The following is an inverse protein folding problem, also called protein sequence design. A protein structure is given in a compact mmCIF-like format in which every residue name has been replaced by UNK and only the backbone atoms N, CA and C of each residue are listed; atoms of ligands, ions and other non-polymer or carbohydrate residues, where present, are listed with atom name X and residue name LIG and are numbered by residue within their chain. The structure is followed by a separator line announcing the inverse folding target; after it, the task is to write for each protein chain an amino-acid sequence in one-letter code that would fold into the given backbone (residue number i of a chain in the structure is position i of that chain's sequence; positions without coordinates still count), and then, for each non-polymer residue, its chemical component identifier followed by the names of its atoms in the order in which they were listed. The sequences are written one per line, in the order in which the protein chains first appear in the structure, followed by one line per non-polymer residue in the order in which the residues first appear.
data_IF_944506610324
#
_entry.id   IF_944506610324
#
_cell.length_a   1.000
_cell.length_b   1.000
_cell.length_c   1.000
_cell.angle_alpha   90.00
_cell.angle_beta   90.00
_cell.angle_gamma   90.00
#
_symmetry.space_group_name_H-M   'P 1'
#
loop_
_entity.id
_entity.type
_entity.pdbx_description
1 polymer ?
#
# COMPACT_ATOMS: atom_id res chain seq x y z
N UNK A 1 -6.37 6.80 -22.78
CA UNK A 1 -5.70 7.50 -23.69
C UNK A 1 -4.43 5.93 -23.96
N UNK A 2 -4.00 5.52 -23.12
CA UNK A 2 -3.21 4.16 -23.18
C UNK A 2 -4.18 2.91 -23.67
N UNK A 3 -4.24 2.01 -24.36
CA UNK A 3 -4.71 1.21 -24.86
C UNK A 3 -4.79 0.19 -24.22
N UNK A 4 -5.25 0.44 -22.02
CA UNK A 4 -5.15 -0.77 -21.15
C UNK A 4 -5.82 -1.89 -21.40
N UNK A 5 -5.74 -3.14 -21.84
CA UNK A 5 -6.93 -3.81 -22.19
C UNK A 5 -7.53 -4.81 -20.96
N UNK A 6 -6.58 -4.87 -20.11
CA UNK A 6 -6.82 -5.49 -18.68
C UNK A 6 -8.20 -5.04 -18.06
N UNK A 7 -8.73 -5.74 -17.20
CA UNK A 7 -9.40 -4.93 -16.24
C UNK A 7 -8.92 -4.22 -15.20
N UNK A 8 -9.70 -2.85 -14.83
CA UNK A 8 -8.60 -1.98 -13.89
C UNK A 8 -9.96 -2.04 -12.53
N UNK A 9 -9.39 -2.40 -11.30
CA UNK A 9 -10.22 -2.20 -10.38
C UNK A 9 -9.96 -0.85 -9.48
N UNK A 10 -11.00 -0.58 -9.89
CA UNK A 10 -10.83 1.10 -8.66
C UNK A 10 -11.59 0.44 -6.97
N UNK A 11 -10.38 0.64 -6.14
CA UNK A 11 -10.53 -0.04 -4.53
C UNK A 11 -11.32 1.48 -4.06
N UNK A 12 -11.43 2.19 -4.15
CA UNK A 12 -11.64 3.57 -3.77
C UNK A 12 -12.70 4.29 -4.61
N UNK A 13 -13.81 4.23 -5.35
CA UNK A 13 -14.67 4.92 -5.98
C UNK A 13 -15.41 5.91 -4.84
N UNK A 14 -15.08 6.91 -5.45
CA UNK A 14 -15.54 8.62 -4.25
C UNK A 14 -17.16 8.60 -5.27
N UNK A 15 -18.32 9.64 -4.55
CA UNK A 15 -19.44 10.22 -4.89
C UNK A 15 -19.14 11.08 -6.22
N UNK A 16 -19.61 10.63 -6.91
CA UNK A 16 -19.74 11.60 -8.58
C UNK A 16 -18.39 10.54 -9.74
N UNK A 17 -17.95 9.79 -9.02
CA UNK A 17 -16.98 8.87 -9.82
C UNK A 17 -17.54 8.21 -11.15
N UNK A 18 -18.94 7.87 -11.05
CA UNK A 18 -19.41 6.79 -11.41
C UNK A 18 -19.62 6.73 -12.67
N UNK A 19 -19.56 7.97 -13.54
CA UNK A 19 -19.61 8.52 -14.54
C UNK A 19 -18.75 8.21 -15.54
N UNK A 20 -17.45 8.48 -15.02
CA UNK A 20 -16.25 8.07 -15.51
C UNK A 20 -15.89 6.69 -15.21
N UNK A 21 -15.96 6.51 -14.16
CA UNK A 21 -15.95 4.32 -13.98
C UNK A 21 -16.65 4.29 -15.45
N UNK A 22 -17.90 4.24 -15.58
CA UNK A 22 -18.50 3.76 -16.67
C UNK A 22 -17.67 4.15 -17.84
N UNK A 23 -17.96 5.09 -18.32
CA UNK A 23 -17.14 5.60 -19.35
C UNK A 23 -16.27 5.13 -19.80
N UNK A 24 -15.18 4.57 -18.84
CA UNK A 24 -13.54 3.73 -18.97
C UNK A 24 -13.70 2.31 -18.46
N UNK A 25 -15.01 2.27 -18.66
CA UNK A 25 -15.04 0.48 -18.27
C UNK A 25 -14.57 -0.16 -16.96
N UNK A 26 -14.31 0.44 -16.04
CA UNK A 26 -13.61 0.18 -14.48
C UNK A 26 -14.36 -0.27 -13.68
N UNK A 27 -13.62 -1.29 -13.28
CA UNK A 27 -14.74 -2.34 -12.03
C UNK A 27 -14.90 -1.36 -10.64
N UNK A 28 -15.63 -0.88 -10.23
CA UNK A 28 -15.58 -0.02 -8.92
C UNK A 28 -15.35 -1.84 -7.90
N UNK A 29 -15.00 -1.33 -6.67
CA UNK A 29 -15.26 -1.98 -5.08
C UNK A 29 -16.35 -0.93 -4.78
N UNK A 30 -17.25 -1.71 -4.28
CA UNK A 30 -18.59 -1.22 -3.53
C UNK A 30 -18.31 -1.85 -2.34
N UNK A 31 -18.33 -0.84 -1.63
CA UNK A 31 -18.00 -1.10 0.47
C UNK A 31 -18.51 -0.46 1.15
N UNK A 32 -19.98 0.12 0.76
CA UNK A 32 -21.11 0.86 1.16
C UNK A 32 -22.58 0.99 0.43
N UNK A 33 -23.51 0.90 1.43
CA UNK A 33 -24.48 0.98 0.65
C UNK A 33 -25.01 2.64 0.07
N UNK A 34 -23.83 3.64 0.21
CA UNK A 34 -24.25 4.98 -0.26
C UNK A 34 -23.23 5.00 -1.86
N UNK A 35 -22.75 3.94 -1.81
CA UNK A 35 -21.88 4.01 -3.02
C UNK A 35 -22.55 2.82 -3.49
N UNK A 36 -23.25 1.81 -3.26
CA UNK A 36 -24.03 1.02 -4.03
C UNK A 36 -25.26 1.70 -4.29
N UNK A 37 -26.03 2.91 -3.78
CA UNK A 37 -27.08 3.38 -4.05
C UNK A 37 -26.57 4.29 -4.97
N UNK A 38 -25.69 5.12 -5.48
CA UNK A 38 -24.80 5.97 -6.89
C UNK A 38 -24.90 5.11 -7.91
N UNK A 39 -24.18 4.28 -7.96
CA UNK A 39 -24.23 3.05 -8.99
C UNK A 39 -25.15 2.69 -9.46
N UNK A 40 -26.05 2.42 -8.57
CA UNK A 40 -28.10 2.18 -8.81
C UNK A 40 -28.31 3.51 -10.04
N UNK A 41 -28.50 4.30 -9.00
CA UNK A 41 -29.08 6.22 -9.56
C UNK A 41 -28.18 6.20 -10.70
N UNK A 42 -26.98 5.76 -10.84
CA UNK A 42 -26.36 6.04 -12.61
C UNK A 42 -26.66 5.26 -13.52
N UNK A 43 -27.33 4.29 -12.87
CA UNK A 43 -27.71 3.39 -14.26
C UNK A 43 -26.82 2.82 -14.38
N UNK A 44 -25.57 2.27 -13.46
CA UNK A 44 -24.38 1.65 -14.35
C UNK A 44 -24.63 0.18 -14.37
N UNK A 45 -23.97 -0.17 -15.82
CA UNK A 45 -24.08 -1.22 -15.79
C UNK A 45 -22.57 -1.92 -16.25
N UNK A 46 -21.63 -2.15 -15.28
CA UNK A 46 -20.73 -2.71 -15.19
C UNK A 46 -20.41 -3.61 -13.86
N UNK A 47 -18.95 -4.68 -14.16
CA UNK A 47 -19.23 -5.25 -13.32
C UNK A 47 -17.98 -4.88 -12.20
N UNK A 48 -18.64 -5.29 -10.58
CA UNK A 48 -18.42 -4.93 -9.64
C UNK A 48 -17.41 -5.62 -8.28
N UNK A 49 -16.76 -5.02 -7.81
CA UNK A 49 -16.51 -5.71 -6.63
C UNK A 49 -17.09 -5.53 -5.35
N UNK A 50 -17.00 -6.51 -4.33
CA UNK A 50 -18.05 -6.28 -3.31
C UNK A 50 -16.58 -6.61 -2.09
N UNK A 51 -16.98 -5.04 -0.97
CA UNK A 51 -16.00 -5.30 -0.06
C UNK A 51 -16.40 -5.59 1.37
N UNK A 52 -15.70 -6.43 1.89
CA UNK A 52 -16.54 -6.37 2.82
C UNK A 52 -15.13 -6.31 4.01
N UNK A 53 -15.65 -5.84 5.82
CA UNK A 53 -15.27 -5.43 6.70
C UNK A 53 -14.77 -6.81 7.46
N UNK A 54 -13.80 -7.09 7.77
CA UNK A 54 -13.60 -8.48 8.59
C UNK A 54 -12.05 -8.05 9.68
N UNK A 55 -12.36 -7.09 9.88
CA UNK A 55 -11.17 -6.87 11.70
C UNK A 55 -10.58 -5.67 11.15
N UNK A 56 -9.95 -5.10 9.68
CA UNK A 56 -9.08 -3.79 9.55
C UNK A 56 -10.23 -2.56 9.48
N UNK A 57 -11.94 -2.45 9.93
CA UNK A 57 -12.34 -1.34 10.36
C UNK A 57 -12.24 -0.02 9.09
N UNK A 58 -11.61 -0.17 8.13
CA UNK A 58 -11.39 0.50 7.57
C UNK A 58 -12.63 1.51 6.29
N UNK A 59 -12.99 -0.02 5.37
CA UNK A 59 -13.91 0.24 4.23
C UNK A 59 -14.33 -1.06 4.17
N UNK A 60 -15.77 -1.37 3.94
CA UNK A 60 -17.10 -2.52 3.67
C UNK A 60 -17.55 -2.98 4.11
N UNK A 61 -18.47 -3.31 3.89
CA UNK A 61 -19.71 -4.04 4.58
C UNK A 61 -19.17 -4.67 5.45
N UNK A 62 -20.20 -5.26 6.35
CA UNK A 62 -19.79 -5.92 8.05
C UNK A 62 -20.96 -7.21 7.56
N UNK A 63 -20.39 -8.31 7.87
CA UNK A 63 -21.55 -9.30 7.84
C UNK A 63 -22.54 -9.39 7.79
N UNK A 64 -23.66 -8.59 8.93
CA UNK A 64 -25.04 -8.26 9.19
C UNK A 64 -25.15 -7.45 7.90
N UNK A 65 -25.13 -7.44 7.04
CA UNK A 65 -25.30 -6.76 6.29
C UNK A 65 -25.69 -7.19 5.10
N UNK A 66 -25.19 -8.48 4.83
CA UNK A 66 -24.85 -9.59 3.97
C UNK A 66 -26.29 -10.10 3.21
N UNK A 67 -27.39 -9.92 4.05
CA UNK A 67 -28.32 -10.38 3.50
C UNK A 67 -29.47 -8.97 2.98
N UNK A 68 -28.98 -8.35 3.60
CA UNK A 68 -29.61 -7.12 2.78
C UNK A 68 -29.28 -6.86 1.73
N UNK A 69 -27.73 -6.97 1.36
CA UNK A 69 -26.93 -6.51 0.20
C UNK A 69 -27.23 -7.56 -0.43
N UNK A 70 -27.22 -9.10 -0.57
CA UNK A 70 -27.75 -9.63 -1.64
C UNK A 70 -28.76 -9.87 -2.17
N UNK A 71 -29.90 -9.11 -1.46
CA UNK A 71 -31.22 -8.96 -1.99
C UNK A 71 -30.98 -7.93 -3.01
N UNK A 72 -30.56 -6.65 -2.44
CA UNK A 72 -30.33 -5.14 -3.57
C UNK A 72 -29.11 -6.18 -5.06
N UNK A 73 -28.31 -6.37 -4.09
CA UNK A 73 -27.73 -7.15 -5.93
C UNK A 73 -28.49 -7.71 -6.87
N UNK A 74 -29.61 -8.52 -6.21
CA UNK A 74 -30.33 -9.65 -7.12
C UNK A 74 -31.30 -8.90 -7.94
N UNK A 75 -32.06 -8.09 -7.06
CA UNK A 75 -33.08 -6.91 -7.46
C UNK A 75 -33.07 -6.11 -8.64
N UNK A 76 -31.65 -5.82 -8.78
CA UNK A 76 -30.85 -4.62 -9.51
C UNK A 76 -30.47 -5.37 -10.60
N UNK A 77 -30.19 -6.60 -10.41
CA UNK A 77 -29.16 -7.56 -11.48
C UNK A 77 -27.82 -7.34 -11.36
N UNK A 78 -27.08 -6.46 -10.23
CA UNK A 78 -26.02 -6.12 -10.74
C UNK A 78 -25.01 -7.32 -10.57
N UNK A 79 -24.18 -7.20 -11.31
CA UNK A 79 -23.08 -8.15 -11.98
C UNK A 79 -21.85 -8.59 -11.05
N UNK A 80 -21.72 -8.95 -9.84
CA UNK A 80 -20.92 -8.76 -8.54
C UNK A 80 -19.64 -10.11 -9.35
N UNK A 81 -18.03 -9.61 -9.61
CA UNK A 81 -17.08 -10.17 -10.61
C UNK A 81 -16.60 -11.06 -9.15
N UNK A 82 -15.76 -10.32 -8.06
CA UNK A 82 -15.70 -10.79 -6.92
C UNK A 82 -15.95 -10.36 -5.81
N UNK A 83 -15.70 -10.81 -4.14
CA UNK A 83 -15.86 -10.17 -3.31
C UNK A 83 -14.22 -10.10 -2.56
N UNK A 84 -14.30 -9.30 -1.91
CA UNK A 84 -13.11 -9.19 -1.15
C UNK A 84 -12.89 -8.52 -0.09
N UNK A 85 -11.66 -8.76 1.22
CA UNK A 85 -11.17 -8.08 2.11
C UNK A 85 -10.00 -7.32 2.18
N UNK A 86 -9.52 -7.21 3.30
CA UNK A 86 -7.91 -6.58 3.62
C UNK A 86 -7.22 -7.23 4.74
N UNK A 87 -6.43 -7.66 4.72
CA UNK A 87 -5.47 -8.10 6.20
C UNK A 87 -5.25 -7.06 6.46
N UNK A 88 -5.45 -7.28 8.28
CA UNK A 88 -4.40 -5.53 8.53
C UNK A 88 -3.13 -6.09 9.28
N UNK A 89 -2.96 -7.01 9.49
CA UNK A 89 -1.48 -7.51 10.27
C UNK A 89 -1.35 -8.53 9.69
N UNK A 90 -1.05 -9.05 8.54
CA UNK A 90 -0.29 -10.52 7.69
C UNK A 90 0.76 -10.32 7.82
N UNK A 91 1.89 -9.39 8.13
CA UNK A 91 3.17 -9.52 8.19
C UNK A 91 3.76 -9.17 9.80
N UNK A 92 2.79 -9.20 10.95
CA UNK A 92 3.05 -9.59 11.87
C UNK A 92 3.02 -11.28 12.52
N UNK A 93 3.97 -12.37 12.83
CA UNK A 93 3.81 -13.24 13.12
C UNK A 93 3.16 -13.26 14.60
N UNK A 94 3.22 -12.43 15.29
CA UNK A 94 2.24 -11.89 17.07
C UNK A 94 1.17 -12.05 16.12
N UNK A 95 0.39 -11.53 15.16
CA UNK A 95 -1.07 -11.16 15.17
C UNK A 95 -1.58 -12.05 13.99
N UNK A 96 -0.50 -13.33 13.84
CA UNK A 96 -0.98 -14.47 13.08
C UNK A 96 -2.88 -15.30 13.98
N UNK A 97 -2.80 -14.89 14.79
CA UNK A 97 -4.34 -15.50 15.32
C UNK A 97 -5.55 -14.25 15.24
N UNK A 98 -4.70 -13.64 15.06
CA UNK A 98 -5.83 -12.11 14.33
C UNK A 98 -6.38 -12.49 12.70
N UNK A 99 -4.99 -12.90 12.12
CA UNK A 99 -5.08 -12.67 10.87
C UNK A 99 -5.87 -13.76 10.33
N UNK A 100 -5.66 -15.57 11.07
CA UNK A 100 -6.10 -16.54 11.18
C UNK A 100 -7.69 -16.34 10.95
N UNK A 101 -8.19 -15.51 12.03
CA UNK A 101 -9.62 -15.08 12.31
C UNK A 101 -10.35 -14.07 10.98
N UNK A 102 -9.60 -13.13 10.93
CA UNK A 102 -10.32 -12.30 9.40
C UNK A 102 -10.08 -13.55 8.54
N UNK A 103 -9.91 -14.57 8.56
CA UNK A 103 -9.72 -15.39 6.80
C UNK A 103 -10.58 -15.88 7.12
N UNK A 104 -10.83 -16.79 8.43
CA UNK A 104 -12.29 -17.89 8.31
C UNK A 104 -13.51 -16.90 8.17
N UNK A 105 -13.28 -15.66 8.87
CA UNK A 105 -14.95 -14.65 8.83
C UNK A 105 -15.20 -14.11 7.35
N UNK A 106 -13.81 -14.12 6.73
CA UNK A 106 -13.58 -13.83 4.77
C UNK A 106 -14.67 -15.07 4.39
N UNK A 107 -13.71 -16.68 4.96
CA UNK A 107 -14.54 -17.51 4.08
C UNK A 107 -16.29 -17.55 4.50
N UNK A 108 -16.69 -17.55 6.04
CA UNK A 108 -17.67 -17.57 6.46
C UNK A 108 -18.62 -16.69 5.18
N UNK A 109 -18.73 -15.27 5.28
CA UNK A 109 -19.11 -14.38 4.32
C UNK A 109 -19.43 -14.90 3.38
N UNK A 110 -17.72 -15.03 2.65
CA UNK A 110 -18.06 -15.74 1.00
C UNK A 110 -19.42 -16.71 0.75
N UNK A 111 -18.97 -17.93 1.70
CA UNK A 111 -19.82 -19.39 1.36
C UNK A 111 -21.27 -18.73 1.90
N UNK A 112 -21.44 -18.07 2.76
CA UNK A 112 -23.07 -16.83 3.08
C UNK A 112 -23.54 -16.52 1.68
N UNK A 113 -22.84 -15.66 1.40
CA UNK A 113 -22.94 -14.49 -0.05
C UNK A 113 -23.33 -15.82 -1.48
N UNK A 114 -22.26 -16.73 -1.60
CA UNK A 114 -23.10 -17.74 -2.67
C UNK A 114 -24.38 -18.28 -2.02
N UNK A 115 -24.41 -18.79 -0.83
CA UNK A 115 -25.99 -19.32 -0.32
C UNK A 115 -26.65 -18.35 -0.91
N UNK A 116 -27.01 -17.32 -0.54
CA UNK A 116 -27.86 -16.25 -0.73
C UNK A 116 -27.98 -15.62 -2.47
N UNK A 117 -26.81 -15.48 -2.91
CA UNK A 117 -26.87 -15.49 -4.45
C UNK A 117 -27.00 -16.28 -5.36
N UNK A 118 -27.21 -17.80 -4.87
CA UNK A 118 -27.10 -19.23 -5.51
C UNK A 118 -25.80 -19.04 -6.94
N UNK A 119 -24.75 -18.55 -6.26
CA UNK A 119 -24.23 -17.94 -7.80
C UNK A 119 -22.23 -18.04 -7.22
N UNK A 120 -21.46 -18.89 -7.70
CA UNK A 120 -20.40 -18.80 -7.31
C UNK A 120 -19.63 -17.67 -7.88
N UNK A 121 -18.96 -16.95 -6.70
CA UNK A 121 -18.45 -15.72 -6.67
C UNK A 121 -16.69 -16.01 -6.69
N UNK A 122 -15.83 -15.30 -7.78
CA UNK A 122 -14.35 -14.92 -7.25
C UNK A 122 -14.04 -14.45 -5.97
N UNK A 123 -12.90 -14.38 -5.80
CA UNK A 123 -12.56 -14.16 -3.87
C UNK A 123 -10.70 -13.70 -4.30
N UNK A 124 -11.05 -12.57 -3.32
CA UNK A 124 -9.04 -12.25 -3.49
C UNK A 124 -9.26 -11.29 -2.00
N UNK A 125 -8.54 -12.13 -1.32
CA UNK A 125 -7.88 -11.57 0.14
C UNK A 125 -6.52 -10.52 0.42
N UNK A 126 -5.59 -11.46 -0.74
CA UNK A 126 -4.38 -11.47 0.01
C UNK A 126 -3.95 -9.67 -0.19
N UNK A 127 -2.75 -9.07 0.25
CA UNK A 127 -1.66 -8.14 0.09
C UNK A 127 -0.47 -8.99 -0.12
N UNK A 128 0.40 -8.03 -0.21
CA UNK A 128 2.03 -8.12 -0.54
C UNK A 128 2.34 -9.12 0.45
N UNK A 129 2.53 -8.68 2.21
CA UNK A 129 2.83 -9.97 3.13
C UNK A 129 1.01 -10.92 3.65
N UNK A 130 0.35 -10.94 3.10
CA UNK A 130 -0.76 -11.88 3.25
C UNK A 130 -0.14 -12.97 2.03
N UNK A 131 0.54 -12.69 0.76
CA UNK A 131 0.83 -13.52 -0.54
C UNK A 131 2.29 -14.40 0.29
N UNK A 132 3.01 -13.54 0.90
CA UNK A 132 4.10 -14.04 1.54
C UNK A 132 4.42 -14.77 2.59
N UNK A 133 3.11 -14.58 3.46
CA UNK A 133 3.02 -15.26 4.53
C UNK A 133 2.04 -16.38 4.60
N UNK A 134 0.40 -16.16 3.36
CA UNK A 134 -0.72 -16.81 4.07
C UNK A 134 -1.04 -17.35 2.54
N UNK A 135 -0.08 -18.01 1.83
CA UNK A 135 0.11 -18.69 0.29
C UNK A 135 -1.14 -19.37 0.25
N UNK A 136 -1.36 -20.20 1.09
CA UNK A 136 -2.95 -21.14 1.16
C UNK A 136 -4.16 -20.47 0.36
N UNK A 137 -4.23 -19.02 0.78
CA UNK A 137 -5.53 -18.35 0.92
C UNK A 137 -5.38 -17.39 -0.42
N UNK A 138 -4.99 -17.71 -1.46
CA UNK A 138 -4.55 -16.70 -2.75
C UNK A 138 -5.77 -16.34 -3.38
N UNK A 139 -6.73 -17.60 -3.42
CA UNK A 139 -8.18 -17.47 -4.17
C UNK A 139 -7.91 -17.41 -5.62
N UNK A 140 -8.67 -16.61 -6.25
CA UNK A 140 -8.62 -16.19 -7.57
C UNK A 140 -7.73 -15.01 -7.79
N UNK A 141 -7.53 -14.01 -7.11
CA UNK A 141 -6.90 -13.01 -7.29
C UNK A 141 -6.01 -12.63 -5.90
N UNK A 142 -4.77 -12.38 -6.38
CA UNK A 142 -3.99 -11.40 -4.83
C UNK A 142 -3.87 -9.85 -5.70
N UNK A 143 -3.10 -9.55 -4.91
CA UNK A 143 -2.60 -7.56 -4.73
C UNK A 143 -1.34 -7.22 -4.14
N UNK A 144 -0.50 -7.71 -5.09
CA UNK A 144 1.31 -7.09 -4.73
C UNK A 144 0.77 -5.62 -4.99
N UNK A 145 1.04 -5.16 -3.57
CA UNK A 145 1.43 -3.60 -3.62
C UNK A 145 3.27 -3.23 -3.49
N UNK A 146 3.65 -3.42 -2.07
CA UNK A 146 4.90 -3.17 -2.66
C UNK A 146 5.79 -3.88 -2.85
N UNK A 147 5.19 -5.28 -2.89
CA UNK A 147 5.94 -6.33 -3.52
C UNK A 147 6.13 -6.33 -4.76
N UNK A 148 5.70 -5.30 -5.79
CA UNK A 148 5.84 -5.29 -7.07
C UNK A 148 7.12 -4.20 -6.85
N UNK A 149 7.57 -3.09 -5.79
CA UNK A 149 8.61 -2.52 -5.91
C UNK A 149 9.91 -3.16 -5.15
N UNK A 150 9.59 -4.38 -4.82
CA UNK A 150 11.05 -5.89 -4.71
C UNK A 150 11.18 -5.10 -3.05
N UNK A 151 10.01 -4.90 -2.53
CA UNK A 151 10.28 -4.93 -1.06
C UNK A 151 9.25 -5.92 -0.13
N UNK A 152 9.39 -6.69 0.66
CA UNK A 152 8.91 -7.02 1.66
C UNK A 152 8.49 -6.15 2.81
N UNK A 153 7.18 -6.26 3.83
CA UNK A 153 7.43 -5.81 5.37
C UNK A 153 8.00 -6.41 6.47
N UNK A 154 8.94 -7.68 5.67
CA UNK A 154 9.96 -8.39 6.76
C UNK A 154 10.63 -8.44 6.26
N UNK A 155 12.26 -8.47 6.82
CA UNK A 155 13.13 -8.37 6.03
C UNK A 155 13.72 -9.70 5.77
N UNK A 156 13.02 -10.86 6.13
CA UNK A 156 13.17 -12.61 5.87
C UNK A 156 12.77 -12.64 4.66
N UNK A 157 12.21 -11.44 3.98
CA UNK A 157 11.84 -11.83 2.27
C UNK A 157 12.82 -10.81 1.09
N UNK A 158 13.40 -9.84 2.31
CA UNK A 158 14.34 -9.40 1.72
C UNK A 158 15.28 -9.82 0.36
N UNK A 159 15.72 -11.12 0.49
CA UNK A 159 16.69 -12.35 -0.28
C UNK A 159 15.68 -12.77 -1.41
N UNK A 160 14.13 -12.37 -1.44
CA UNK A 160 13.44 -13.47 -2.25
C UNK A 160 13.01 -12.31 -2.81
N UNK A 161 13.17 -10.94 -3.16
CA UNK A 161 12.76 -9.65 -3.59
C UNK A 161 13.77 -9.19 -3.75
N UNK A 162 13.59 -8.26 -5.16
CA UNK A 162 14.51 -7.15 -5.99
C UNK A 162 14.36 -5.84 -6.02
N UNK A 163 14.88 -4.84 -5.56
CA UNK A 163 14.50 -3.68 -5.83
C UNK A 163 14.74 -3.44 -7.51
N UNK A 164 13.28 -2.57 -7.31
CA UNK A 164 12.99 -1.81 -9.05
C UNK A 164 13.66 -0.75 -9.39
N UNK A 165 13.99 0.04 -8.24
CA UNK A 165 14.09 1.41 -8.08
C UNK A 165 15.62 1.53 -7.43
N UNK A 166 15.88 2.60 -8.02
CA UNK A 166 17.12 3.38 -6.80
C UNK A 166 16.88 4.91 -7.18
N UNK A 167 17.29 5.33 -6.05
CA UNK A 167 17.33 7.11 -5.96
C UNK A 167 19.13 7.79 -6.14
N UNK A 168 19.00 8.41 -7.24
CA UNK A 168 20.08 9.29 -7.34
C UNK A 168 19.75 10.77 -7.27
N UNK A 169 21.49 11.04 -6.98
CA UNK A 169 21.32 12.66 -6.59
C UNK A 169 22.78 12.90 -6.94
N UNK A 170 23.25 14.44 -6.68
CA UNK A 170 24.76 14.96 -6.78
C UNK A 170 25.01 15.48 -5.78
N UNK A 171 26.39 15.69 -5.46
CA UNK A 171 27.09 16.37 -4.11
C UNK A 171 26.87 17.55 -4.94
N UNK A 172 26.11 18.57 -4.50
CA UNK A 172 26.34 20.31 -4.43
C UNK A 172 27.45 20.93 -4.34
N UNK A 173 27.93 20.82 -3.21
CA UNK A 173 29.06 21.33 -2.43
C UNK A 173 29.92 20.81 -1.57
N UNK A 174 30.86 20.82 -1.37
CA UNK A 174 31.77 19.81 -0.66
C UNK A 174 32.66 20.97 0.61
N UNK A 175 32.23 20.93 1.71
CA UNK A 175 33.07 21.79 3.26
C UNK A 175 33.70 21.01 4.12
N UNK A 176 35.08 21.59 3.79
CA UNK A 176 36.11 21.02 4.83
C UNK A 176 35.46 21.64 6.31
N UNK A 177 34.94 20.78 7.26
CA UNK A 177 35.11 21.16 8.33
C UNK A 177 36.29 20.93 9.47
N UNK A 178 36.47 21.82 10.40
CA UNK A 178 37.36 21.59 11.36
C UNK A 178 36.92 20.73 12.52
N UNK A 179 37.47 20.00 13.33
CA UNK A 179 37.30 19.61 14.73
C UNK A 179 36.67 20.72 15.56
N UNK A 180 35.35 20.11 16.39
CA UNK A 180 34.32 21.11 17.10
C UNK A 180 33.19 21.67 16.35
N UNK A 181 34.02 21.96 15.04
CA UNK A 181 32.39 22.77 14.11
C UNK A 181 31.81 21.88 13.77
N UNK A 182 30.06 22.32 14.24
CA UNK A 182 28.89 21.84 14.17
C UNK A 182 28.54 22.21 12.30
N UNK A 183 27.01 20.95 11.98
CA UNK A 183 26.76 20.22 10.79
C UNK A 183 25.00 20.67 11.06
N UNK A 184 24.37 21.23 10.46
CA UNK A 184 22.29 21.41 10.15
C UNK A 184 21.85 22.08 11.13
N UNK A 185 20.90 21.76 11.27
CA UNK A 185 20.00 22.39 11.93
C UNK A 185 20.10 21.88 13.42
N UNK A 186 19.87 22.92 14.35
CA UNK A 186 20.20 22.37 15.92
C UNK A 186 21.91 22.16 16.44
N UNK A 187 22.14 22.32 15.15
CA UNK A 187 23.84 21.84 15.58
C UNK A 187 23.76 20.31 15.92
N UNK A 188 23.47 19.59 15.16
CA UNK A 188 22.96 18.17 15.54
C UNK A 188 24.14 16.94 15.26
N UNK A 189 24.94 17.61 14.50
CA UNK A 189 26.36 16.67 14.47
C UNK A 189 27.54 18.40 14.88
N UNK A 190 28.52 17.56 15.65
CA UNK A 190 30.06 18.10 15.66
C UNK A 190 30.88 16.98 15.18
N UNK A 191 31.51 17.87 14.29
CA UNK A 191 32.99 17.30 14.01
C UNK A 191 33.98 16.66 15.87
N UNK A 192 34.28 15.48 15.17
CA UNK A 192 35.31 14.75 16.36
C UNK A 192 36.60 15.13 15.63
N UNK A 193 36.78 15.65 14.62
CA UNK A 193 38.20 16.01 13.72
C UNK A 193 38.04 16.54 12.54
N UNK A 194 38.94 16.75 11.89
CA UNK A 194 38.90 17.41 10.72
C UNK A 194 38.44 16.15 10.07
N UNK A 195 37.24 16.66 8.92
CA UNK A 195 36.78 16.22 8.13
C UNK A 195 36.15 16.88 6.75
N UNK A 196 35.44 16.15 5.94
CA UNK A 196 34.94 16.74 4.31
C UNK A 196 33.43 16.00 4.75
N UNK A 197 32.70 17.08 4.17
CA UNK A 197 31.50 16.88 3.92
C UNK A 197 30.48 17.31 2.97
N UNK A 198 30.01 16.22 2.51
CA UNK A 198 28.62 16.61 1.25
C UNK A 198 27.53 17.62 1.33
N UNK A 199 27.06 18.12 0.17
CA UNK A 199 25.59 18.91 0.65
C UNK A 199 25.11 17.96 -0.60
N UNK A 200 23.68 17.06 -0.02
CA UNK A 200 23.11 16.44 -1.52
C UNK A 200 21.67 17.13 -1.65
N UNK A 201 21.35 17.69 -2.67
CA UNK A 201 19.94 17.96 -2.85
C UNK A 201 18.73 17.16 -2.74
N UNK A 202 18.45 16.50 -1.93
CA UNK A 202 17.62 15.58 -1.60
C UNK A 202 17.09 15.76 -0.09
N UNK A 203 15.89 16.00 0.55
CA UNK A 203 15.15 16.10 1.68
C UNK A 203 14.25 15.19 2.05
N UNK A 204 13.67 15.70 3.06
CA UNK A 204 12.34 15.33 3.87
C UNK A 204 11.45 15.40 2.77
N UNK A 205 11.16 16.35 1.78
CA UNK A 205 10.01 16.94 0.71
C UNK A 205 9.88 16.09 -0.31
N UNK A 206 11.01 15.22 -0.51
CA UNK A 206 11.46 14.17 -1.68
C UNK A 206 10.75 13.13 -0.97
N UNK A 207 10.98 12.88 0.49
CA UNK A 207 10.17 11.20 0.72
C UNK A 207 11.41 10.85 1.47
N UNK A 208 12.34 11.36 1.50
CA UNK A 208 13.83 11.12 2.80
C UNK A 208 13.25 11.10 4.02
N UNK A 209 13.04 10.44 4.72
CA UNK A 209 12.90 10.37 6.59
C UNK A 209 13.64 11.02 6.85
N UNK A 210 12.88 11.75 7.85
CA UNK A 210 13.90 12.62 9.27
C UNK A 210 14.68 11.72 10.10
N UNK A 211 13.97 10.23 10.32
CA UNK A 211 14.59 9.53 11.47
C UNK A 211 16.09 8.59 10.75
N UNK A 212 16.27 8.97 9.32
CA UNK A 212 17.81 8.23 9.01
C UNK A 212 19.07 9.67 9.08
N UNK A 213 18.46 10.87 9.46
CA UNK A 213 19.85 11.88 9.66
C UNK A 213 20.30 10.86 11.06
N UNK A 214 21.73 11.83 11.64
CA UNK A 214 22.56 11.58 12.56
C UNK A 214 22.98 10.32 12.73
N UNK A 215 23.51 9.58 11.31
CA UNK A 215 24.68 8.51 11.28
C UNK A 215 23.50 7.66 10.94
N UNK A 216 22.39 6.98 11.23
CA UNK A 216 21.72 6.23 11.00
C UNK A 216 21.02 6.01 9.52
N UNK A 217 21.07 6.61 8.47
CA UNK A 217 21.11 6.42 7.49
C UNK A 217 22.85 6.79 6.56
N UNK A 218 22.64 5.74 5.30
CA UNK A 218 24.11 5.80 4.92
C UNK A 218 23.66 6.10 3.07
N UNK A 219 24.35 6.59 2.02
CA UNK A 219 24.13 6.62 0.95
C UNK A 219 25.90 6.49 0.05
N UNK A 220 25.57 6.10 -0.73
CA UNK A 220 26.80 5.03 -1.93
C UNK A 220 27.32 6.72 -2.35
N UNK A 221 28.68 6.75 -2.29
CA UNK A 221 29.58 7.78 -3.01
C UNK A 221 30.68 6.67 -3.98
N UNK A 222 30.79 6.81 -4.86
CA UNK A 222 31.95 5.99 -5.66
C UNK A 222 32.68 4.99 -4.97
N UNK A 223 31.31 3.41 -4.90
CA UNK A 223 31.26 2.28 -3.83
C UNK A 223 31.85 2.84 -2.52
N UNK A 224 31.68 4.02 -2.22
CA UNK A 224 32.58 4.38 -0.18
C UNK A 224 30.67 4.46 -0.10
N UNK A 225 30.47 3.96 1.46
CA UNK A 225 29.15 3.88 2.47
C UNK A 225 29.56 5.25 3.46
N UNK A 226 28.43 6.40 2.82
CA UNK A 226 28.77 7.66 3.47
C UNK A 226 27.48 7.80 4.46
N UNK A 227 27.78 8.16 5.78
CA UNK A 227 26.72 8.52 7.05
C UNK A 227 26.10 9.85 6.27
N UNK A 228 25.17 9.76 6.78
CA UNK A 228 24.15 11.01 6.56
C UNK A 228 24.08 11.64 8.04
N UNK A 229 24.96 12.68 8.20
CA UNK A 229 25.22 13.62 9.14
C UNK A 229 24.24 14.53 9.76
N UNK A 230 24.49 14.56 10.97
CA UNK A 230 22.87 16.13 11.18
C UNK A 230 21.59 15.25 11.12
N UNK A 231 20.58 16.59 11.00
CA UNK A 231 19.08 16.64 10.55
C UNK A 231 19.24 16.87 9.58
N UNK A 232 18.01 15.60 8.85
CA UNK A 232 17.73 15.83 7.33
C UNK A 232 16.67 16.56 7.29
N UNK A 233 17.37 17.66 6.25
CA UNK A 233 16.48 18.97 6.03
C UNK A 233 15.02 18.68 5.06
N UNK A 234 14.85 19.77 4.70
CA UNK A 234 13.58 19.78 3.74
C UNK A 234 14.08 19.04 2.17
N UNK A 235 15.30 20.00 1.96
CA UNK A 235 15.12 19.70 0.72
C UNK A 235 16.80 19.41 0.33
N UNK A 236 17.59 19.52 1.44
CA UNK A 236 19.01 18.86 1.78
C UNK A 236 19.05 17.63 2.75
N UNK A 237 20.49 16.52 2.43
CA UNK A 237 21.26 15.73 3.42
C UNK A 237 22.93 16.44 3.44
N UNK A 238 23.16 16.26 4.64
CA UNK A 238 24.49 16.33 4.59
C UNK A 238 25.04 15.05 5.10
N UNK A 239 26.19 14.66 4.40
CA UNK A 239 27.29 13.33 4.14
C UNK A 239 28.57 13.33 4.95
N UNK A 240 29.12 12.48 5.20
CA UNK A 240 30.64 12.73 5.82
C UNK A 240 30.95 12.10 4.64
N UNK A 241 32.88 12.43 4.06
CA UNK A 241 33.06 12.31 2.88
C UNK A 241 34.76 11.38 3.62
#
# INVERSE_FOLDING_TARGET
KNKIKSPILILHPQLGDFNMIQKYNLEPSIYSFMILNEYIDKKCNIPVHIKFNTGLNRLGFSKNNLTKLCKILLDEEIRVNYILSHLAASEDIKEKAFTKKQIEEFLSISNKFEKLTNKAVKKHLLNTSGILNYSDYQFDMVRSGIGLYGYGNDRKFDSKLKPVHSLFSSISQIHKIKEGESVGYNRAFTASKNCRIGIVPVGHADGISRSIGNRKGKVLVNNYLCDIIGNVCMDMIMIEL
#
